data_IF_151268312982
#
_entry.id   IF_151268312982
#
_cell.length_a   1.000
_cell.length_b   1.000
_cell.length_c   1.000
_cell.angle_alpha   90.00
_cell.angle_beta   90.00
_cell.angle_gamma   90.00
#
_symmetry.space_group_name_H-M   'P 1'
#
loop_
_entity.id
_entity.type
_entity.pdbx_description
1 polymer ?
#
# COMPACT_ATOMS: atom_id res chain seq x y z
N UNK A 1 -11.29 30.60 -3.13
CA UNK A 1 -11.04 29.81 -1.86
C UNK A 1 -12.09 28.63 -1.02
N UNK A 2 -14.26 29.30 -1.45
CA UNK A 2 -14.62 28.77 -1.17
C UNK A 2 -15.28 27.46 -1.81
N UNK A 3 -14.23 26.68 -2.73
CA UNK A 3 -14.40 25.79 -3.10
C UNK A 3 -13.38 24.35 -2.65
N UNK A 4 -12.35 25.01 -2.32
CA UNK A 4 -11.29 24.13 -1.53
C UNK A 4 -11.94 22.93 -0.12
N UNK A 5 -13.01 23.47 0.16
CA UNK A 5 -13.74 22.73 1.48
C UNK A 5 -14.59 21.56 0.67
N UNK A 6 -15.61 21.79 -0.21
CA UNK A 6 -16.22 20.95 -0.74
C UNK A 6 -15.27 19.58 -1.44
N UNK A 7 -14.39 20.30 -1.84
CA UNK A 7 -13.37 19.14 -3.00
C UNK A 7 -12.73 18.05 -1.80
N UNK A 8 -12.26 18.39 -0.74
CA UNK A 8 -11.85 18.01 0.15
C UNK A 8 -13.06 16.69 0.60
N UNK A 9 -14.29 17.75 1.21
CA UNK A 9 -15.71 16.19 1.36
C UNK A 9 -15.47 15.36 0.14
N UNK A 10 -15.56 15.78 -0.84
CA UNK A 10 -15.81 14.79 -2.29
C UNK A 10 -14.46 14.26 -2.15
N UNK A 11 -13.30 13.88 -1.60
CA UNK A 11 -12.18 13.32 -1.93
C UNK A 11 -12.24 12.06 -0.30
N UNK A 12 -13.01 12.51 0.75
CA UNK A 12 -13.46 11.96 1.88
C UNK A 12 -14.18 10.79 1.66
N UNK A 13 -15.73 11.38 0.77
CA UNK A 13 -16.38 10.21 0.31
C UNK A 13 -15.83 9.74 -0.50
N UNK A 14 -15.16 9.83 -1.58
CA UNK A 14 -14.35 8.66 -2.50
C UNK A 14 -13.64 7.88 -1.67
N UNK A 15 -12.56 8.27 -0.62
CA UNK A 15 -11.91 7.30 0.44
C UNK A 15 -12.96 6.03 0.89
N UNK A 16 -13.99 6.61 1.53
CA UNK A 16 -14.36 5.94 2.47
C UNK A 16 -15.43 4.42 0.87
N UNK A 17 -15.64 5.39 0.44
CA UNK A 17 -16.35 4.18 -0.82
C UNK A 17 -15.64 3.66 -1.23
N UNK A 18 -14.51 3.45 -1.39
CA UNK A 18 -13.41 2.68 -2.35
C UNK A 18 -12.57 1.84 -1.04
N UNK A 19 -12.27 2.57 0.48
CA UNK A 19 -11.73 2.09 1.19
C UNK A 19 -12.73 0.69 1.34
N UNK A 20 -14.14 0.95 1.97
CA UNK A 20 -14.96 -0.18 2.47
C UNK A 20 -14.75 -1.06 1.24
N UNK A 21 -15.06 -0.94 -0.45
CA UNK A 21 -15.26 -1.72 -1.05
C UNK A 21 -14.07 -2.70 -1.42
N UNK A 22 -12.75 -1.62 -1.19
CA UNK A 22 -11.19 -2.90 -0.97
C UNK A 22 -11.63 -3.63 -0.05
N UNK A 23 -12.03 -3.02 1.50
CA UNK A 23 -12.01 -4.31 2.45
C UNK A 23 -13.03 -5.44 2.56
N UNK A 24 -14.18 -4.61 1.72
CA UNK A 24 -15.24 -6.27 1.46
C UNK A 24 -14.77 -6.56 0.55
N UNK A 25 -14.33 -6.27 -0.99
CA UNK A 25 -13.90 -7.76 -1.43
C UNK A 25 -12.79 -8.48 -0.80
N UNK A 26 -11.37 -7.80 -0.30
CA UNK A 26 -10.34 -8.48 0.16
C UNK A 26 -11.15 -9.40 1.03
N UNK A 27 -12.03 -9.29 1.86
CA UNK A 27 -12.60 -10.05 2.96
C UNK A 27 -13.43 -11.18 2.00
N UNK A 28 -13.95 -10.69 1.81
CA UNK A 28 -14.51 -12.07 1.10
C UNK A 28 -13.91 -12.78 0.30
N UNK A 29 -12.68 -12.29 -0.49
CA UNK A 29 -11.72 -13.49 -1.39
C UNK A 29 -11.00 -13.92 0.22
N UNK A 30 -10.64 -13.37 0.92
CA UNK A 30 -9.79 -14.36 1.81
C UNK A 30 -10.60 -15.59 2.77
N UNK A 31 -12.24 -15.04 2.95
CA UNK A 31 -12.52 -15.87 3.85
C UNK A 31 -13.25 -16.89 2.27
N UNK A 32 -13.17 -16.76 1.12
CA UNK A 32 -13.25 -17.91 0.28
C UNK A 32 -11.79 -18.55 -0.06
N UNK A 33 -10.81 -17.91 0.46
CA UNK A 33 -9.74 -18.80 0.23
C UNK A 33 -9.23 -19.44 1.67
N UNK A 34 -9.52 -19.23 2.52
CA UNK A 34 -9.71 -20.00 3.73
C UNK A 34 -10.19 -21.17 3.83
N UNK A 35 -11.64 -20.93 3.26
CA UNK A 35 -12.54 -22.21 3.10
C UNK A 35 -11.88 -22.93 1.71
N UNK A 36 -10.84 -22.72 0.89
CA UNK A 36 -10.10 -23.63 -0.51
C UNK A 36 -9.56 -24.38 0.20
N UNK A 37 -8.89 -23.80 0.98
CA UNK A 37 -7.58 -23.97 1.53
C UNK A 37 -7.36 -25.45 2.79
N UNK A 38 -8.26 -25.10 3.47
CA UNK A 38 -9.38 -26.02 4.60
C UNK A 38 -9.46 -27.40 3.48
N UNK A 39 -10.22 -27.40 2.51
CA UNK A 39 -10.73 -28.18 1.48
C UNK A 39 -9.36 -28.80 0.97
N UNK A 40 -7.93 -28.33 0.58
CA UNK A 40 -7.50 -28.81 -0.40
C UNK A 40 -6.03 -28.86 -0.63
N UNK A 41 -5.14 -29.36 -0.21
CA UNK A 41 -3.75 -29.38 -0.59
C UNK A 41 -3.24 -28.29 -1.80
N UNK A 42 -3.55 -26.99 -1.59
CA UNK A 42 -3.53 -26.50 -1.90
C UNK A 42 -2.17 -25.79 -1.47
N UNK A 43 -1.15 -25.80 -2.74
CA UNK A 43 0.34 -24.93 -2.44
C UNK A 43 0.13 -23.84 -1.37
N UNK A 44 0.42 -23.77 -0.28
CA UNK A 44 0.15 -22.49 0.18
C UNK A 44 0.22 -20.99 -0.54
N UNK A 45 0.13 -19.62 -0.96
CA UNK A 45 0.30 -19.13 -1.50
C UNK A 45 1.72 -18.38 -1.01
N UNK A 46 2.71 -17.92 -1.19
CA UNK A 46 3.84 -17.53 -1.26
C UNK A 46 3.43 -16.15 0.29
N UNK A 47 3.57 -17.05 1.30
CA UNK A 47 3.47 -16.31 2.63
C UNK A 47 3.52 -14.49 2.36
N UNK A 48 4.99 -14.21 1.73
CA UNK A 48 4.77 -12.66 1.78
C UNK A 48 4.10 -12.01 1.11
N UNK A 49 3.45 -12.76 -0.26
CA UNK A 49 1.93 -12.37 -0.80
C UNK A 49 0.87 -12.39 0.12
N UNK A 50 0.52 -13.03 1.02
CA UNK A 50 -0.12 -12.84 2.27
C UNK A 50 -0.42 -11.68 2.97
N UNK A 51 1.30 -11.21 3.56
CA UNK A 51 1.35 -10.58 4.48
C UNK A 51 1.38 -9.18 3.88
N UNK A 52 1.71 -8.85 2.65
CA UNK A 52 1.52 -7.40 1.45
C UNK A 52 -0.02 -7.58 1.43
N UNK A 53 -0.69 -8.48 1.23
CA UNK A 53 -2.12 -8.44 0.82
C UNK A 53 -2.68 -7.84 2.17
N UNK A 54 -2.08 -8.51 3.63
CA UNK A 54 -2.80 -7.51 4.88
C UNK A 54 -2.42 -6.56 4.86
N UNK A 55 -1.54 -6.01 4.95
CA UNK A 55 -0.99 -5.01 5.16
C UNK A 55 -1.62 -3.97 4.28
N UNK A 56 -1.95 -3.94 2.72
CA UNK A 56 -2.63 -2.98 2.03
C UNK A 56 -4.18 -3.34 2.58
N UNK A 57 -4.68 -4.18 3.02
CA UNK A 57 -6.17 -4.35 3.70
C UNK A 57 -5.89 -3.08 4.96
N UNK A 58 -4.77 -3.12 5.83
CA UNK A 58 -5.51 -3.00 6.74
C UNK A 58 -5.01 -1.20 6.51
N UNK A 59 -3.95 -0.65 5.28
CA UNK A 59 -3.74 0.67 4.76
C UNK A 59 -5.29 1.05 4.73
N UNK A 60 -5.90 0.21 3.94
CA UNK A 60 -6.97 0.59 3.02
C UNK A 60 -8.68 1.16 4.23
N UNK A 61 -8.01 0.40 4.74
CA UNK A 61 -9.41 0.17 6.41
C UNK A 61 -9.10 1.43 7.54
N UNK A 62 -8.10 1.51 7.73
CA UNK A 62 -7.63 2.86 8.42
C UNK A 62 -7.65 3.93 8.09
N UNK A 63 -7.67 4.12 6.91
CA UNK A 63 -7.62 5.25 6.00
C UNK A 63 -8.72 5.70 5.98
N UNK A 64 -9.80 4.75 5.37
CA UNK A 64 -11.38 4.43 5.57
C UNK A 64 -12.27 4.99 6.89
N UNK A 65 -11.77 4.44 7.62
CA UNK A 65 -11.81 4.82 9.17
C UNK A 65 -11.62 6.55 9.58
N UNK A 66 -10.28 6.74 8.86
CA UNK A 66 -9.89 8.33 9.32
C UNK A 66 -10.77 9.09 8.50
N UNK A 67 -11.06 9.20 6.59
CA UNK A 67 -11.98 9.93 6.30
C UNK A 67 -12.87 9.89 7.03
N UNK A 68 -13.36 8.81 7.13
CA UNK A 68 -14.91 8.88 8.07
C UNK A 68 -14.93 10.07 9.15
N UNK A 69 -13.78 9.51 10.38
CA UNK A 69 -14.10 10.55 11.05
C UNK A 69 -13.58 12.67 10.49
N UNK A 70 -13.09 12.55 9.94
CA UNK A 70 -12.88 13.79 9.13
C UNK A 70 -14.21 14.43 8.52
N UNK A 71 -14.57 13.48 7.54
CA UNK A 71 -16.31 13.74 7.30
C UNK A 71 -17.07 13.75 7.86
N UNK A 72 -17.44 13.20 9.68
CA UNK A 72 -18.10 13.48 10.33
C UNK A 72 -17.90 14.68 11.15
N UNK A 73 -16.84 15.30 11.24
CA UNK A 73 -16.08 16.50 11.79
C UNK A 73 -16.22 18.16 11.14
N UNK A 74 -16.88 17.40 9.80
CA UNK A 74 -16.67 18.62 8.42
C UNK A 74 -17.04 19.71 8.77
N UNK A 75 -16.97 20.52 9.13
CA UNK A 75 -17.60 22.03 9.14
C UNK A 75 -16.74 23.19 8.21
N UNK A 76 -17.40 23.62 6.78
CA UNK A 76 -16.64 24.69 6.20
C UNK A 76 -16.45 25.79 6.95
N UNK A 77 -16.91 26.09 8.58
CA UNK A 77 -16.73 27.83 8.99
C UNK A 77 -15.78 27.78 10.05
N UNK A 78 -15.69 26.69 10.82
CA UNK A 78 -15.12 25.92 12.12
C UNK A 78 -14.05 24.89 12.08
N UNK A 79 -12.91 24.94 12.86
CA UNK A 79 -11.91 23.71 12.38
C UNK A 79 -11.65 23.37 13.99
N UNK A 80 -12.92 22.88 15.07
CA UNK A 80 -13.01 22.49 15.77
C UNK A 80 -12.68 20.73 15.69
N UNK A 81 -11.23 20.56 15.57
CA UNK A 81 -11.29 18.72 15.36
C UNK A 81 -10.72 18.37 16.78
N UNK A 82 -10.88 17.12 17.74
CA UNK A 82 -10.04 16.95 18.41
C UNK A 82 -9.05 16.58 17.71
N UNK A 83 -7.81 17.40 18.29
CA UNK A 83 -6.65 17.19 17.80
C UNK A 83 -6.15 15.93 18.31
N UNK A 84 -6.30 15.82 19.55
CA UNK A 84 -6.03 14.76 20.23
C UNK A 84 -6.04 13.30 19.65
N UNK A 85 -7.76 12.98 19.10
CA UNK A 85 -8.04 11.78 18.30
C UNK A 85 -7.62 11.98 16.82
N UNK A 86 -7.70 12.89 16.27
CA UNK A 86 -7.22 13.30 15.19
C UNK A 86 -5.29 12.69 15.00
N UNK A 87 -4.26 12.97 15.71
CA UNK A 87 -3.53 12.33 16.20
C UNK A 87 -3.23 11.00 16.45
N UNK A 88 -4.13 10.33 17.15
CA UNK A 88 -4.08 9.10 17.56
C UNK A 88 -4.37 8.17 16.15
N UNK A 89 -5.40 8.61 15.39
CA UNK A 89 -6.03 8.14 14.21
C UNK A 89 -4.54 8.20 12.71
N UNK A 90 -4.56 9.56 12.61
CA UNK A 90 -3.28 9.64 11.91
C UNK A 90 -1.90 8.95 12.35
N UNK A 91 -1.40 8.63 13.40
CA UNK A 91 -0.18 7.58 13.89
C UNK A 91 -0.87 6.49 13.62
N UNK A 92 -1.93 5.73 13.23
CA UNK A 92 -2.18 4.58 12.94
C UNK A 92 -2.08 4.49 11.41
N UNK A 93 -2.94 5.60 11.15
CA UNK A 93 -2.55 5.29 9.61
C UNK A 93 -0.97 5.47 8.92
N UNK A 94 -0.60 6.45 9.30
CA UNK A 94 0.48 6.24 9.42
C UNK A 94 1.91 4.93 9.32
N UNK A 95 1.53 4.42 10.37
CA UNK A 95 2.06 3.21 10.63
C UNK A 95 1.23 2.01 9.11
N UNK A 96 0.13 2.42 9.49
CA UNK A 96 -0.11 0.91 8.50
C UNK A 96 0.39 1.28 7.10
N UNK A 97 0.68 2.72 6.71
CA UNK A 97 1.08 3.09 5.19
C UNK A 97 2.47 2.93 5.06
N UNK A 98 3.40 3.17 6.22
CA UNK A 98 5.02 2.55 6.06
C UNK A 98 4.97 1.09 6.20
N UNK A 99 4.07 0.42 6.85
CA UNK A 99 4.11 -0.86 7.30
C UNK A 99 3.77 -1.05 5.68
N UNK A 100 2.92 -0.95 5.10
CA UNK A 100 2.25 -1.11 3.17
C UNK A 100 3.83 -1.10 2.45
N UNK A 101 4.25 -0.25 2.38
CA UNK A 101 5.26 0.34 1.59
C UNK A 101 6.81 -0.30 2.13
N UNK A 102 7.16 -0.93 3.17
CA UNK A 102 8.20 -2.05 3.47
C UNK A 102 7.39 -3.13 3.14
N UNK A 103 6.60 -3.66 3.04
CA UNK A 103 6.01 -5.23 2.62
C UNK A 103 5.81 -5.36 0.82
N UNK A 104 5.81 -3.79 0.24
CA UNK A 104 5.71 -3.71 -0.93
C UNK A 104 7.35 -3.94 -1.68
N UNK A 105 8.69 -3.50 -0.88
CA UNK A 105 9.83 -2.90 -1.18
C UNK A 105 10.37 -4.35 -1.01
N UNK A 106 9.58 -5.00 0.37
CA UNK A 106 10.68 -6.29 0.45
C UNK A 106 9.92 -7.38 -0.41
N UNK A 107 8.62 -7.42 -0.94
CA UNK A 107 7.98 -8.71 -1.73
C UNK A 107 8.85 -8.55 -2.85
N UNK A 108 8.93 -7.03 -3.88
CA UNK A 108 9.82 -6.82 -5.01
C UNK A 108 10.99 -7.16 -4.61
N UNK A 109 12.00 -7.32 -3.77
CA UNK A 109 13.02 -7.89 -3.57
C UNK A 109 13.13 -9.17 -3.69
N UNK A 110 11.89 -10.22 -2.86
CA UNK A 110 11.96 -10.99 -3.03
C UNK A 110 11.79 -12.15 -4.41
N UNK A 111 11.14 -11.04 -5.27
CA UNK A 111 11.49 -11.57 -6.18
C UNK A 111 12.66 -11.25 -7.48
N UNK A 112 12.86 -10.55 -6.94
CA UNK A 112 14.33 -9.92 -7.91
C UNK A 112 15.62 -11.21 -7.37
N UNK A 113 15.33 -11.65 -6.32
CA UNK A 113 16.33 -12.92 -5.26
C UNK A 113 15.39 -14.30 -6.02
N UNK A 114 14.23 -14.27 -6.14
CA UNK A 114 14.12 -15.37 -6.61
C UNK A 114 14.64 -15.88 -8.16
N UNK A 115 14.32 -14.44 -9.40
CA UNK A 115 14.83 -14.54 -10.46
C UNK A 115 16.52 -14.76 -10.86
N UNK A 116 17.24 -14.78 -9.75
CA UNK A 116 18.33 -14.27 -9.77
C UNK A 116 18.56 -16.22 -8.99
N UNK A 117 18.20 -16.93 -8.13
CA UNK A 117 18.69 -17.70 -7.19
C UNK A 117 17.45 -18.55 -7.10
N UNK A 118 16.82 -19.11 -8.14
CA UNK A 118 15.44 -20.02 -8.05
C UNK A 118 15.69 -21.34 -7.07
N UNK A 119 16.74 -21.69 -7.19
CA UNK A 119 16.95 -22.97 -6.74
C UNK A 119 17.33 -22.84 -4.69
N UNK A 120 17.26 -21.50 -4.29
CA UNK A 120 17.04 -21.43 -3.05
C UNK A 120 15.73 -20.73 -2.27
N UNK A 121 14.92 -20.65 -3.07
CA UNK A 121 13.25 -20.13 -3.34
C UNK A 121 12.83 -20.15 -1.89
N UNK A 122 12.94 -21.68 -1.07
CA UNK A 122 12.17 -21.87 0.43
C UNK A 122 13.27 -21.08 1.83
N UNK A 123 14.02 -20.95 1.59
CA UNK A 123 15.33 -20.22 2.73
C UNK A 123 15.17 -18.30 2.73
N UNK A 124 15.35 -18.48 0.95
CA UNK A 124 14.94 -16.56 0.94
C UNK A 124 13.65 -16.26 1.29
N UNK A 125 12.44 -16.87 0.76
CA UNK A 125 10.76 -16.45 1.65
C UNK A 125 10.55 -16.57 2.87
N UNK A 126 11.52 -17.14 3.83
CA UNK A 126 11.40 -17.30 5.03
C UNK A 126 12.39 -16.22 5.43
N UNK A 127 13.44 -16.35 5.44
CA UNK A 127 14.04 -14.46 5.50
C UNK A 127 13.35 -13.34 5.31
N UNK A 128 12.98 -13.33 3.82
CA UNK A 128 11.89 -11.65 3.46
C UNK A 128 10.51 -12.08 4.45
N UNK A 129 9.94 -12.84 5.25
CA UNK A 129 8.50 -13.00 5.84
C UNK A 129 9.37 -12.35 6.97
N UNK A 130 10.70 -12.97 7.55
CA UNK A 130 10.56 -12.21 8.97
C UNK A 130 11.63 -11.37 8.79
N UNK A 131 12.29 -10.55 7.84
CA UNK A 131 12.69 -9.40 7.67
C UNK A 131 11.33 -8.60 7.67
N UNK A 132 10.19 -8.35 6.89
CA UNK A 132 9.50 -8.09 6.68
C UNK A 132 8.78 -7.84 8.32
N UNK A 133 8.46 -8.57 9.04
CA UNK A 133 7.85 -8.71 10.22
C UNK A 133 8.49 -7.96 11.43
N UNK A 134 9.69 -7.90 11.32
CA UNK A 134 10.53 -7.42 11.32
C UNK A 134 10.80 -5.13 11.66
N UNK A 135 10.55 -5.30 10.04
CA UNK A 135 10.75 -4.21 9.61
C UNK A 135 9.45 -3.38 10.71
N UNK A 136 8.16 -4.39 9.99
CA UNK A 136 6.79 -3.74 10.67
C UNK A 136 6.86 -3.21 11.89
N UNK A 137 7.17 -4.04 12.85
CA UNK A 137 7.60 -3.76 14.28
C UNK A 137 8.39 -2.25 14.39
N UNK A 138 9.36 -2.51 13.64
CA UNK A 138 10.49 -1.24 14.24
C UNK A 138 9.29 -0.06 13.36
N UNK A 139 9.05 -0.05 12.21
CA UNK A 139 7.74 1.11 11.77
C UNK A 139 6.55 1.38 13.37
N UNK A 140 5.93 0.24 13.65
CA UNK A 140 5.03 0.32 14.59
C UNK A 140 5.76 1.63 16.11
N UNK A 141 6.90 0.83 16.43
CA UNK A 141 7.97 1.74 17.38
C UNK A 141 8.35 2.96 17.22
N UNK A 142 9.21 2.98 15.79
CA UNK A 142 9.50 4.43 15.65
C UNK A 142 8.44 5.20 15.12
N UNK A 143 7.59 4.79 14.67
CA UNK A 143 6.38 6.30 14.20
C UNK A 143 5.78 6.45 15.56
N UNK A 144 5.46 5.23 16.24
CA UNK A 144 4.60 5.41 17.64
C UNK A 144 5.62 6.60 18.45
N UNK A 145 6.94 6.46 18.90
CA UNK A 145 7.76 7.35 19.58
C UNK A 145 7.86 8.55 18.61
N UNK A 146 7.94 8.57 17.30
CA UNK A 146 7.80 9.87 16.86
C UNK A 146 6.74 10.97 16.69
N UNK A 147 5.56 10.36 16.83
CA UNK A 147 4.31 10.71 17.19
C UNK A 147 3.69 10.84 18.51
N UNK A 148 4.74 10.22 19.63
CA UNK A 148 3.90 10.94 21.09
C UNK A 148 5.37 11.61 21.73
N UNK A 149 6.67 12.03 21.05
CA UNK A 149 7.21 12.70 21.35
C UNK A 149 7.21 13.99 20.82
N UNK A 150 6.14 14.34 19.44
CA UNK A 150 5.96 15.72 19.03
C UNK A 150 5.22 16.37 19.94
N UNK A 151 5.43 17.95 19.80
CA UNK A 151 4.52 18.83 20.39
C UNK A 151 2.91 18.80 19.97
N UNK A 152 1.99 18.68 20.56
CA UNK A 152 0.71 19.12 20.07
C UNK A 152 -0.07 20.13 19.86
N UNK A 153 0.15 20.89 18.32
CA UNK A 153 -0.26 21.77 18.34
C UNK A 153 -1.51 22.44 18.94
N UNK A 154 -1.84 23.56 20.02
CA UNK A 154 -2.50 24.20 20.53
C UNK A 154 -4.39 24.79 19.54
N UNK A 155 -3.69 24.62 18.22
CA UNK A 155 -4.44 25.09 17.05
C UNK A 155 -4.10 24.30 16.12
N UNK A 156 -5.19 23.73 14.97
CA UNK A 156 -4.56 23.56 13.84
C UNK A 156 -4.67 25.11 12.36
N UNK A 157 -3.57 24.61 11.94
CA UNK A 157 -3.38 25.48 10.81
C UNK A 157 -4.78 25.88 9.86
N UNK A 158 -4.83 27.18 9.81
CA UNK A 158 -5.78 27.84 8.54
C UNK A 158 -6.10 27.01 7.61
N UNK A 159 -7.62 26.65 7.17
CA UNK A 159 -7.40 25.21 5.93
C UNK A 159 -6.87 24.48 6.00
N UNK A 160 -6.39 23.56 7.03
CA UNK A 160 -5.57 22.41 6.93
C UNK A 160 -6.49 21.36 7.04
N UNK A 161 -6.85 20.31 6.45
CA UNK A 161 -7.68 19.14 6.02
C UNK A 161 -7.24 17.85 5.74
N UNK A 162 -5.94 18.17 6.99
CA UNK A 162 -5.48 16.54 6.61
C UNK A 162 -5.17 16.37 8.03
N UNK A 163 -4.49 14.77 8.14
CA UNK A 163 -3.99 14.37 9.42
C UNK A 163 -2.51 15.13 9.48
N UNK A 164 -1.68 15.80 8.79
CA UNK A 164 -0.33 15.37 8.71
C UNK A 164 -0.36 16.91 9.94
N UNK A 165 -1.48 17.77 9.92
CA UNK A 165 -1.59 19.38 10.35
C UNK A 165 -1.30 18.69 12.14
N UNK A 166 -1.64 17.94 12.62
CA UNK A 166 -1.45 17.47 14.22
C UNK A 166 0.04 17.21 14.41
N UNK A 167 0.83 17.37 13.27
CA UNK A 167 2.40 17.26 13.18
C UNK A 167 2.75 17.93 13.22
N UNK A 168 4.13 18.41 13.67
CA UNK A 168 5.15 19.48 13.79
C UNK A 168 5.53 19.51 12.37
N UNK A 169 6.10 20.78 12.09
CA UNK A 169 7.03 20.52 10.54
C UNK A 169 7.93 19.68 10.77
N UNK A 170 8.41 19.19 11.54
CA UNK A 170 9.72 18.81 11.55
C UNK A 170 9.43 17.18 11.45
N UNK A 171 8.83 16.57 12.02
CA UNK A 171 8.18 14.79 12.41
C UNK A 171 7.32 15.21 10.94
N UNK A 172 6.82 15.94 10.14
CA UNK A 172 6.04 15.58 8.32
C UNK A 172 7.13 15.68 7.75
N UNK A 173 8.78 16.70 7.90
CA UNK A 173 9.49 16.16 6.78
C UNK A 173 10.17 14.89 7.13
N UNK A 174 10.27 14.59 8.33
CA UNK A 174 11.44 13.08 8.64
C UNK A 174 10.62 11.90 7.64
N UNK A 175 9.15 12.44 8.12
CA UNK A 175 7.83 11.42 7.62
C UNK A 175 8.13 11.03 6.04
N UNK A 176 8.09 12.54 5.37
CA UNK A 176 7.99 12.25 4.19
C UNK A 176 9.49 12.07 3.61
N UNK A 177 10.71 12.28 3.82
CA UNK A 177 11.73 11.75 3.59
C UNK A 177 11.80 10.45 3.33
N UNK A 178 11.31 9.74 4.62
CA UNK A 178 10.88 8.66 4.61
C UNK A 178 10.10 7.80 3.34
N UNK A 179 9.07 8.78 3.39
CA UNK A 179 8.07 7.75 1.98
C UNK A 179 8.80 8.05 0.47
N UNK A 180 9.08 9.13 0.51
CA UNK A 180 10.08 9.27 -0.85
C UNK A 180 11.43 8.71 -1.08
N UNK A 181 12.29 8.11 0.02
CA UNK A 181 12.81 6.88 0.44
C UNK A 181 12.98 5.92 -0.36
N UNK A 182 11.75 5.38 0.53
CA UNK A 182 11.42 4.20 0.25
C UNK A 182 10.31 3.99 -1.26
N UNK A 183 9.70 4.20 -1.72
CA UNK A 183 8.97 4.91 -3.21
C UNK A 183 10.38 4.82 -3.98
N UNK A 184 11.13 5.87 -3.67
CA UNK A 184 12.54 5.51 -4.88
C UNK A 184 13.14 4.27 -4.67
N UNK A 185 13.31 3.82 -3.75
CA UNK A 185 13.51 2.45 -3.45
C UNK A 185 13.21 0.75 -4.21
N UNK A 186 11.77 1.51 -4.01
CA UNK A 186 10.93 0.48 -4.62
C UNK A 186 10.62 0.57 -5.91
N UNK A 187 10.81 1.58 -6.96
CA UNK A 187 11.24 1.99 -8.13
C UNK A 187 12.63 1.51 -8.66
N UNK A 188 13.56 1.46 -7.77
CA UNK A 188 14.73 1.00 -7.94
C UNK A 188 14.83 -0.71 -8.40
N UNK A 189 14.16 -0.84 -7.52
CA UNK A 189 14.11 -2.43 -6.95
C UNK A 189 12.90 -2.82 -8.12
N UNK A 190 11.82 -2.14 -8.75
CA UNK A 190 11.06 -2.57 -9.87
C UNK A 190 11.94 -2.02 -11.21
N UNK A 191 12.26 -1.18 -11.60
CA UNK A 191 13.44 -1.45 -12.75
C UNK A 191 14.74 -2.60 -12.87
N UNK A 192 15.06 -3.05 -11.58
CA UNK A 192 16.34 -4.00 -11.29
C UNK A 192 15.49 -5.06 -11.79
N UNK A 193 14.12 -5.48 -11.26
CA UNK A 193 13.19 -6.49 -11.83
C UNK A 193 12.68 -6.68 -13.21
N UNK A 194 12.66 -5.76 -13.66
CA UNK A 194 12.28 -5.50 -15.11
C UNK A 194 13.42 -5.85 -15.99
N UNK A 195 14.47 -5.52 -15.79
CA UNK A 195 15.46 -5.56 -16.45
C UNK A 195 16.55 -7.32 -16.32
N UNK A 196 16.42 -7.64 -15.45
CA UNK A 196 16.09 -9.41 -14.49
C UNK A 196 15.06 -9.89 -15.39
N UNK A 197 14.32 -9.51 -15.22
CA UNK A 197 12.79 -10.85 -16.26
C UNK A 197 13.32 -10.13 -17.76
N UNK A 198 13.58 -9.42 -18.75
CA UNK A 198 14.17 -8.98 -19.57
C UNK A 198 15.36 -9.63 -19.96
N UNK A 199 16.49 -9.67 -19.40
CA UNK A 199 17.53 -10.31 -19.45
C UNK A 199 17.08 -11.84 -19.52
N UNK A 200 16.45 -12.54 -18.15
CA UNK A 200 15.85 -13.91 -18.21
C UNK A 200 15.45 -14.68 -19.27
N UNK A 201 14.14 -13.88 -19.37
CA UNK A 201 13.37 -14.05 -20.51
C UNK A 201 14.25 -14.64 -22.06
N UNK A 202 15.31 -14.22 -22.26
CA UNK A 202 15.89 -14.42 -23.24
C UNK A 202 16.99 -16.07 -23.26
N UNK A 203 16.72 -16.36 -21.82
CA UNK A 203 17.56 -17.43 -21.14
C UNK A 203 16.31 -18.69 -21.42
N UNK A 204 15.67 -19.61 -22.11
CA UNK A 204 14.58 -20.24 -22.00
C UNK A 204 14.40 -20.82 -20.49
N UNK A 205 14.18 -20.34 -19.62
CA UNK A 205 13.39 -20.83 -18.27
C UNK A 205 11.64 -21.02 -19.38
N UNK A 206 12.03 -22.34 -20.09
CA UNK A 206 10.73 -22.75 -20.65
C UNK A 206 9.63 -23.22 -19.81
N UNK A 207 9.54 -23.67 -18.33
CA UNK A 207 8.64 -24.03 -17.43
C UNK A 207 8.11 -23.11 -16.17
N UNK A 208 8.12 -21.82 -16.95
CA UNK A 208 7.32 -20.86 -16.05
C UNK A 208 6.03 -21.38 -15.61
N UNK A 209 5.60 -21.47 -14.40
CA UNK A 209 4.49 -21.86 -13.91
C UNK A 209 3.61 -20.61 -13.97
N UNK A 210 2.23 -21.04 -14.31
CA UNK A 210 0.94 -19.90 -14.32
C UNK A 210 1.16 -18.56 -13.53
N UNK A 211 1.00 -19.12 -11.83
CA UNK A 211 1.61 -18.39 -10.69
C UNK A 211 2.39 -17.46 -10.49
N UNK A 212 3.67 -18.18 -11.75
CA UNK A 212 4.54 -16.94 -11.75
C UNK A 212 4.50 -16.35 -12.83
N UNK A 213 3.74 -16.48 -13.88
CA UNK A 213 3.51 -15.38 -15.09
C UNK A 213 3.14 -14.23 -14.26
N UNK A 214 1.92 -14.57 -13.87
CA UNK A 214 0.75 -13.69 -13.49
C UNK A 214 1.73 -13.09 -11.83
N UNK A 215 2.44 -13.59 -10.85
CA UNK A 215 3.04 -12.76 -10.05
C UNK A 215 4.08 -11.68 -10.98
N UNK A 216 4.70 -11.82 -11.51
CA UNK A 216 5.28 -11.33 -12.36
C UNK A 216 5.08 -9.79 -13.37
N UNK A 217 3.72 -10.24 -13.67
CA UNK A 217 2.86 -8.90 -14.26
C UNK A 217 2.26 -8.39 -12.98
N UNK A 218 1.77 -8.95 -12.21
CA UNK A 218 1.24 -8.34 -11.16
C UNK A 218 2.52 -7.52 -10.31
N UNK A 219 3.52 -7.63 -10.23
CA UNK A 219 4.56 -6.35 -9.67
C UNK A 219 4.25 -5.23 -10.73
N UNK A 220 4.71 -6.06 -11.86
CA UNK A 220 4.97 -4.77 -13.29
C UNK A 220 3.60 -4.02 -12.85
N UNK A 221 2.79 -4.65 -12.70
CA UNK A 221 1.11 -3.87 -12.59
C UNK A 221 1.50 -2.84 -11.33
N UNK A 222 1.49 -3.64 -9.91
CA UNK A 222 2.40 -2.59 -9.43
C UNK A 222 2.88 -1.45 -9.34
N UNK A 223 4.00 -1.54 -10.03
CA UNK A 223 5.08 -0.99 -10.09
C UNK A 223 4.44 0.45 -11.12
N UNK A 224 3.72 0.53 -12.15
CA UNK A 224 3.02 1.64 -12.92
C UNK A 224 2.29 2.33 -12.15
N UNK A 225 1.37 1.61 -10.66
CA UNK A 225 0.67 2.16 -9.81
C UNK A 225 1.33 3.13 -8.82
N UNK A 226 2.57 2.34 -8.43
CA UNK A 226 3.61 3.27 -7.61
C UNK A 226 3.88 4.42 -8.26
N UNK A 227 4.37 4.32 -9.34
CA UNK A 227 4.72 5.23 -10.62
C UNK A 227 3.66 6.51 -10.66
N UNK A 228 2.83 6.50 -11.08
CA UNK A 228 1.49 7.30 -11.30
C UNK A 228 0.78 7.91 -10.36
N UNK A 229 0.69 7.00 -8.82
CA UNK A 229 0.01 7.22 -8.14
C UNK A 229 0.81 7.97 -6.52
N UNK A 230 1.92 7.53 -5.91
CA UNK A 230 2.51 7.26 -5.88
C UNK A 230 3.93 8.57 -5.59
N UNK A 231 4.67 8.43 -6.75
CA UNK A 231 5.97 9.03 -7.00
C UNK A 231 5.42 10.90 -7.74
N UNK A 232 4.15 10.49 -8.63
CA UNK A 232 4.63 11.78 -9.22
C UNK A 232 3.55 12.68 -8.30
N UNK A 233 2.66 12.50 -7.62
CA UNK A 233 2.13 13.43 -6.72
C UNK A 233 3.01 13.84 -5.49
N UNK A 234 3.90 12.96 -5.01
CA UNK A 234 5.45 13.34 -4.23
C UNK A 234 6.69 14.27 -4.94
N UNK A 235 6.48 14.39 -5.87
CA UNK A 235 6.87 15.09 -6.86
C UNK A 235 6.65 16.35 -6.97
N UNK A 236 5.25 16.42 -7.21
CA UNK A 236 4.29 17.62 -7.91
C UNK A 236 4.39 18.41 -6.34
N UNK A 237 4.73 17.76 -5.54
CA UNK A 237 4.28 18.40 -4.01
C UNK A 237 5.70 19.00 -4.15
N UNK A 238 6.89 18.41 -4.11
CA UNK A 238 8.71 18.69 -3.82
C UNK A 238 8.65 20.27 -4.63
N UNK A 239 8.17 20.32 -5.74
CA UNK A 239 8.03 21.12 -6.68
C UNK A 239 7.85 22.37 -6.09
N UNK A 240 6.49 22.38 -6.28
CA UNK A 240 5.52 23.73 -5.78
C UNK A 240 6.18 23.95 -4.16
N UNK A 241 6.63 23.13 -3.40
CA UNK A 241 7.04 23.42 -2.35
C UNK A 241 8.16 24.41 -2.60
N UNK A 242 9.22 23.57 -3.53
CA UNK A 242 10.35 24.59 -3.65
C UNK A 242 10.41 26.36 -4.43
N UNK A 243 9.46 25.76 -5.67
CA UNK A 243 8.76 26.77 -6.62
C UNK A 243 7.91 28.39 -5.81
N UNK A 244 7.00 27.77 -4.89
CA UNK A 244 5.61 28.20 -4.48
C UNK A 244 6.20 28.60 -3.38
N UNK A 245 6.46 27.91 -2.47
CA UNK A 245 6.38 27.67 -0.90
C UNK A 245 4.80 26.85 -0.85
N UNK A 246 4.12 26.49 -1.72
CA UNK A 246 3.00 25.92 -1.05
C UNK A 246 2.93 24.58 -0.89
N UNK A 247 2.44 24.26 0.78
CA UNK A 247 2.55 22.87 0.34
C UNK A 247 1.29 22.01 0.41
N UNK A 248 1.14 21.02 -0.48
CA UNK A 248 -0.01 20.45 -1.17
C UNK A 248 -0.21 19.78 0.42
N UNK A 249 0.39 18.73 0.62
CA UNK A 249 0.48 18.11 2.33
C UNK A 249 -0.81 18.78 2.79
N UNK A 250 -0.73 19.69 3.17
CA UNK A 250 -1.38 20.78 4.19
C UNK A 250 -2.95 21.01 3.26
N UNK A 251 -2.92 20.60 1.90
CA UNK A 251 -4.80 21.17 1.34
C UNK A 251 -4.99 20.08 0.23
N UNK A 252 -4.64 18.80 0.11
CA UNK A 252 -4.63 17.44 0.05
C UNK A 252 -4.21 16.14 0.55
N UNK A 253 -4.33 16.25 2.04
CA UNK A 253 -4.15 15.08 2.87
C UNK A 253 -5.01 13.84 2.43
N UNK A 254 -6.24 14.51 2.02
CA UNK A 254 -7.32 13.60 1.24
C UNK A 254 -7.22 12.61 -0.46
N UNK A 255 -6.16 13.63 -1.13
CA UNK A 255 -5.66 13.23 -2.13
C UNK A 255 -4.80 12.22 -2.16
N UNK A 256 -3.69 12.41 -1.09
CA UNK A 256 -2.67 11.78 -1.46
C UNK A 256 -2.67 9.61 -0.66
N UNK A 257 -4.28 10.15 0.22
CA UNK A 257 -4.59 8.88 0.77
C UNK A 257 -5.59 8.06 -0.03
N UNK A 258 -6.23 8.72 -0.80
CA UNK A 258 -6.93 8.18 -2.12
C UNK A 258 -6.45 8.14 -3.05
N UNK A 259 -5.07 8.13 -4.17
CA UNK A 259 -3.87 7.43 -4.57
C UNK A 259 -3.48 6.11 -3.88
N UNK A 260 -3.39 5.87 -2.66
CA UNK A 260 -2.55 5.21 -1.83
C UNK A 260 -3.84 4.03 -1.74
N UNK A 261 -5.32 4.82 -1.76
CA UNK A 261 -6.38 3.84 -1.40
C UNK A 261 -7.19 3.17 -2.83
N UNK A 262 -6.78 4.17 -3.93
CA UNK A 262 -6.63 3.17 -5.02
C UNK A 262 -5.66 2.14 -5.47
N UNK A 263 -4.36 2.37 -5.05
CA UNK A 263 -3.25 1.17 -5.31
C UNK A 263 -3.56 0.47 -4.96
N UNK A 264 -3.97 0.36 -3.09
CA UNK A 264 -5.00 -0.54 -2.32
C UNK A 264 -5.98 -1.60 -2.70
N UNK A 265 -7.05 -0.75 -3.37
CA UNK A 265 -8.21 -1.07 -4.03
C UNK A 265 -8.22 -2.18 -5.22
N UNK A 266 -6.65 -1.33 -5.86
CA UNK A 266 -6.74 -2.49 -7.27
C UNK A 266 -5.39 -3.44 -7.02
N UNK A 267 -4.96 -3.57 -6.13
CA UNK A 267 -4.20 -4.27 -5.67
C UNK A 267 -4.72 -5.66 -5.18
N UNK A 268 -5.78 -5.51 -4.16
CA UNK A 268 -6.43 -6.40 -3.59
C UNK A 268 -7.38 -7.42 -4.81
N UNK A 269 -7.95 -6.35 -5.63
CA UNK A 269 -8.62 -6.88 -7.13
C UNK A 269 -7.47 -8.06 -7.44
N UNK A 270 -6.56 -7.50 -8.09
CA UNK A 270 -5.60 -8.31 -8.97
C UNK A 270 -5.24 -9.64 -8.48
N UNK A 271 -5.27 -9.44 -6.59
CA UNK A 271 -5.15 -10.93 -5.84
C UNK A 271 -5.72 -11.87 -6.14
N UNK A 272 -7.11 -10.93 -6.00
CA UNK A 272 -8.56 -12.09 -5.88
C UNK A 272 -8.91 -12.31 -7.43
N UNK A 273 -8.22 -11.66 -8.44
CA UNK A 273 -8.65 -12.19 -10.12
C UNK A 273 -7.86 -13.57 -10.19
N UNK A 274 -6.35 -13.06 -9.61
CA UNK A 274 -5.87 -14.89 -9.27
C UNK A 274 -5.94 -15.86 -8.57
N UNK A 275 -6.83 -15.53 -7.43
CA UNK A 275 -7.23 -16.95 -6.43
C UNK A 275 -8.19 -17.83 -7.75
N UNK A 276 -9.30 -16.60 -7.98
CA UNK A 276 -9.86 -17.02 -8.91
C UNK A 276 -9.36 -18.21 -9.82
N UNK A 277 -8.82 -17.61 -10.60
CA UNK A 277 -7.97 -18.09 -11.57
C UNK A 277 -6.60 -19.77 -11.44
N UNK A 278 -6.12 -19.84 -10.03
CA UNK A 278 -5.76 -20.62 -9.94
C UNK A 278 -6.86 -21.76 -9.49
N UNK A 279 -7.74 -21.16 -8.85
CA UNK A 279 -8.69 -22.52 -8.26
C UNK A 279 -9.70 -23.06 -9.80
N UNK A 280 -9.38 -22.37 -11.19
CA UNK A 280 -10.09 -22.62 -11.97
C UNK A 280 -9.27 -23.72 -12.97
N UNK A 281 -7.81 -23.85 -12.97
CA UNK A 281 -7.01 -24.23 -13.97
C UNK A 281 -6.49 -25.22 -13.05
N UNK A 282 -6.74 -25.84 -11.40
CA UNK A 282 -6.72 -26.51 -10.71
C UNK A 282 -7.70 -27.52 -10.85
N UNK A 283 -8.89 -27.18 -11.40
CA UNK A 283 -10.44 -28.25 -11.56
C UNK A 283 -10.43 -28.36 -12.42
N UNK A 284 -9.22 -28.39 -13.63
CA UNK A 284 -8.82 -29.13 -14.93
C UNK A 284 -7.70 -29.76 -14.81
N UNK A 285 -7.42 -30.56 -14.12
CA UNK A 285 -6.56 -31.99 -14.46
C UNK A 285 -7.35 -33.12 -14.38
N UNK A 286 -7.46 -33.71 -16.07
CA UNK A 286 -7.70 -34.70 -16.49
C UNK A 286 -9.06 -34.83 -17.15
N UNK A 287 -8.99 -34.28 -18.83
CA UNK A 287 -9.23 -34.85 -19.84
C UNK A 287 -8.25 -35.09 -20.84
N UNK A 288 -6.88 -35.71 -20.36
CA UNK A 288 -6.11 -36.40 -21.77
C UNK A 288 -7.35 -36.83 -22.62
N UNK A 289 -7.37 -36.52 -23.63
CA UNK A 289 -7.92 -38.18 -24.78
C UNK A 289 -6.92 -39.39 -24.57
N UNK A 290 -7.66 -40.07 -24.46
CA UNK A 290 -7.00 -41.59 -24.83
C UNK A 290 -6.98 -41.64 -26.36
N UNK A 291 -5.65 -41.82 -26.25
CA UNK A 291 -5.33 -42.22 -27.86
C UNK A 291 -4.05 -42.98 -27.49
#
# INVERSE_FOLDING_TARGET
>A
MAALPYIALAEYIAVILLGTVAVVISTVSLLSTQVAWKKRTVQAPNRMMGLFTATAMAMTGTNAVQMTYMAALWNPNYHEHDTTLMRYVGTVSLITVNSYEISTLLLTADRCFFVLWPAQRLKHEKFFFTLNLGAIGFFVVAVSYLCTTDAIPASLPENCWAYGCVFSMGTNEILLAARISMSSSNILLNITFLCLLLKYRKCKVRNRSALQKFTNHFIIWLFSFHVVFDLTPAIVDLLLRNFRNIYLQNYLGPYGVLFITFDGFFSALAYNIVLRKIRKTRVQPSQAPGS
#
